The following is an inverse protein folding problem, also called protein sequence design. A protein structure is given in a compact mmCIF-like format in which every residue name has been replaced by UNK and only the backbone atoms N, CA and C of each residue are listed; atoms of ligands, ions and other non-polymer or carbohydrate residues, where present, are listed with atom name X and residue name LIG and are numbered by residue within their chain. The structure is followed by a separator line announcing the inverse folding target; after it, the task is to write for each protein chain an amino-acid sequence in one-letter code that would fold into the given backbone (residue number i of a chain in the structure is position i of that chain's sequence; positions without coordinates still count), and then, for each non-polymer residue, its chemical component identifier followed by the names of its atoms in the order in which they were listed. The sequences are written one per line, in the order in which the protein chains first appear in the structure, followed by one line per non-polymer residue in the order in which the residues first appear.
data_IF_442793858810
#
_entry.id   IF_442793858810
#
_cell.length_a   1.000
_cell.length_b   1.000
_cell.length_c   1.000
_cell.angle_alpha   90.00
_cell.angle_beta   90.00
_cell.angle_gamma   90.00
#
_symmetry.space_group_name_H-M   'P 1'
#
loop_
_entity.id
_entity.type
_entity.pdbx_description
1 polymer ?
#
# COMPACT_ATOMS: atom_id res chain seq x y z
N UNK A 1 -1.50 -26.65 -5.92
CA UNK A 1 -2.80 -25.92 -5.74
C UNK A 1 -3.55 -26.07 -6.53
N UNK A 2 -4.97 -26.55 -6.88
CA UNK A 2 -5.90 -26.49 -7.80
C UNK A 2 -7.20 -25.71 -7.44
N UNK A 3 -7.79 -25.13 -8.44
CA UNK A 3 -9.22 -24.42 -8.02
C UNK A 3 -10.17 -25.31 -8.99
N UNK A 4 -11.02 -25.73 -8.35
CA UNK A 4 -12.13 -26.34 -8.83
C UNK A 4 -12.30 -25.37 -10.45
N UNK A 5 -12.61 -26.23 -11.62
CA UNK A 5 -12.90 -25.41 -12.87
C UNK A 5 -14.26 -24.58 -12.91
N UNK A 6 -15.23 -25.01 -11.95
CA UNK A 6 -16.50 -24.14 -11.85
C UNK A 6 -16.62 -22.75 -10.92
N UNK A 7 -15.15 -22.60 -10.20
CA UNK A 7 -15.04 -21.59 -9.67
C UNK A 7 -14.14 -20.82 -10.17
N UNK A 8 -13.76 -20.82 -11.57
CA UNK A 8 -13.54 -19.87 -11.99
C UNK A 8 -14.24 -19.25 -12.68
N UNK A 9 -13.99 -17.82 -12.95
CA UNK A 9 -14.77 -16.63 -13.15
C UNK A 9 -14.80 -16.18 -14.71
N UNK A 10 -15.95 -16.23 -15.25
CA UNK A 10 -16.32 -16.12 -16.36
C UNK A 10 -17.35 -15.02 -17.06
N UNK A 11 -16.96 -14.20 -17.83
CA UNK A 11 -17.44 -13.28 -18.47
C UNK A 11 -19.04 -13.48 -18.75
N UNK A 12 -20.15 -12.66 -17.87
CA UNK A 12 -21.17 -12.88 -18.01
C UNK A 12 -22.28 -13.05 -19.40
N UNK A 13 -20.98 -11.93 -20.11
CA UNK A 13 -21.64 -12.02 -21.45
C UNK A 13 -21.20 -12.57 -22.57
N UNK A 14 -19.91 -13.41 -22.40
CA UNK A 14 -19.55 -14.07 -23.36
C UNK A 14 -18.95 -15.59 -23.03
N UNK A 15 -19.12 -16.14 -21.90
CA UNK A 15 -19.11 -17.08 -20.85
C UNK A 15 -17.51 -17.70 -20.65
N UNK A 16 -16.34 -16.95 -21.60
CA UNK A 16 -15.03 -16.60 -21.86
C UNK A 16 -14.35 -16.75 -20.43
N UNK A 17 -13.49 -17.61 -20.03
CA UNK A 17 -12.96 -17.53 -18.43
C UNK A 17 -12.51 -15.79 -18.80
N UNK A 18 -12.54 -15.38 -17.35
CA UNK A 18 -11.86 -14.26 -17.42
C UNK A 18 -10.35 -14.03 -16.69
N UNK A 19 -9.88 -12.94 -17.08
CA UNK A 19 -8.53 -13.41 -16.31
C UNK A 19 -8.59 -11.72 -15.57
N UNK A 20 -7.07 -11.72 -14.81
CA UNK A 20 -6.87 -10.23 -13.40
C UNK A 20 -6.47 -8.96 -14.74
N UNK A 21 -7.31 -7.87 -14.03
CA UNK A 21 -6.86 -6.41 -14.65
C UNK A 21 -5.57 -6.09 -14.46
N UNK A 22 -4.52 -7.02 -15.51
CA UNK A 22 -3.03 -7.02 -14.97
C UNK A 22 -2.55 -5.36 -15.75
N UNK A 23 -1.97 -4.66 -15.63
CA UNK A 23 -1.13 -3.43 -16.44
C UNK A 23 -0.08 -3.81 -17.36
N UNK A 24 -0.38 -5.10 -17.95
CA UNK A 24 0.13 -5.42 -19.34
C UNK A 24 -0.32 -5.01 -20.63
N UNK A 25 0.46 -4.51 -21.03
CA UNK A 25 -0.44 -3.50 -22.43
C UNK A 25 -1.40 -2.46 -22.70
N UNK A 26 -2.16 -3.16 -23.42
CA UNK A 26 -3.65 -1.58 -23.51
C UNK A 26 -5.12 -2.01 -22.88
N UNK A 27 -5.00 -3.50 -22.27
CA UNK A 27 -5.87 -4.17 -22.38
C UNK A 27 -6.52 -3.70 -20.45
N UNK A 28 -5.89 -3.06 -20.12
CA UNK A 28 -6.04 -2.87 -18.49
C UNK A 28 -6.93 -1.81 -18.66
N UNK A 29 -8.02 -1.66 -17.80
CA UNK A 29 -9.26 -0.40 -17.27
C UNK A 29 -8.99 -0.31 -16.17
N UNK A 30 -9.42 1.37 -16.52
CA UNK A 30 -9.44 2.48 -15.41
C UNK A 30 -10.19 2.88 -15.80
N UNK A 31 -11.68 2.89 -15.02
CA UNK A 31 -13.20 2.46 -14.96
C UNK A 31 -13.29 4.26 -14.05
N UNK A 32 -14.45 4.98 -14.16
CA UNK A 32 -14.91 5.60 -13.71
C UNK A 32 -15.08 5.78 -12.06
N UNK A 33 -15.13 4.61 -11.33
CA UNK A 33 -14.87 4.55 -9.97
C UNK A 33 -13.16 4.32 -9.58
N UNK A 34 -12.60 4.21 -10.60
CA UNK A 34 -10.83 4.28 -10.45
C UNK A 34 -10.66 5.64 -10.51
N UNK A 35 -11.13 6.53 -11.44
CA UNK A 35 -10.95 7.68 -11.49
C UNK A 35 -11.64 8.33 -10.09
N UNK A 36 -12.56 8.57 -10.01
CA UNK A 36 -13.28 8.87 -8.55
C UNK A 36 -12.17 8.38 -7.04
N UNK A 37 -12.04 7.09 -6.87
CA UNK A 37 -10.65 7.19 -6.12
C UNK A 37 -9.19 7.76 -6.46
N UNK A 38 -9.01 8.14 -7.26
CA UNK A 38 -7.74 8.70 -7.32
C UNK A 38 -8.08 9.89 -7.01
N UNK A 39 -8.76 10.59 -7.30
CA UNK A 39 -8.64 11.99 -6.90
C UNK A 39 -8.79 12.28 -5.22
N UNK A 40 -10.20 11.07 -4.97
CA UNK A 40 -10.57 11.35 -3.36
C UNK A 40 -9.12 11.31 -2.46
N UNK A 41 -8.21 10.23 -3.30
CA UNK A 41 -6.89 10.10 -2.62
C UNK A 41 -5.44 11.73 -3.07
N UNK A 42 -6.15 12.00 -3.98
CA UNK A 42 -4.90 13.11 -4.06
C UNK A 42 -5.43 14.27 -3.24
N UNK A 43 -7.09 14.57 -2.87
CA UNK A 43 -7.70 15.61 -2.19
C UNK A 43 -6.92 15.51 -0.89
N UNK A 44 -6.82 13.96 -0.38
CA UNK A 44 -6.53 13.30 0.88
C UNK A 44 -4.92 13.93 1.20
N UNK A 45 -4.37 13.56 0.12
CA UNK A 45 -2.33 13.80 0.25
C UNK A 45 -2.47 15.64 0.08
N UNK A 46 -3.49 16.19 -0.71
CA UNK A 46 -3.58 17.80 -0.65
C UNK A 46 -3.66 18.25 0.74
N UNK A 47 -4.54 18.07 0.99
CA UNK A 47 -5.17 18.57 2.65
C UNK A 47 -4.26 17.98 3.76
N UNK A 48 -3.34 17.03 3.68
CA UNK A 48 -2.73 16.77 5.17
C UNK A 48 -1.09 16.88 4.73
N UNK A 49 -0.57 17.65 3.10
CA UNK A 49 0.38 18.13 3.29
C UNK A 49 1.47 18.64 4.39
N UNK A 50 1.17 19.30 5.43
CA UNK A 50 1.60 19.71 6.36
C UNK A 50 1.81 19.56 7.59
N UNK A 51 0.85 17.97 8.20
CA UNK A 51 0.10 17.27 9.00
C UNK A 51 0.63 16.33 9.56
N UNK A 52 0.62 16.07 10.83
CA UNK A 52 1.33 14.52 11.61
C UNK A 52 1.02 13.23 10.18
N UNK A 53 1.40 12.91 9.49
CA UNK A 53 0.87 11.80 8.67
C UNK A 53 1.93 10.88 8.71
N UNK A 54 1.49 9.75 9.38
CA UNK A 54 2.27 8.33 9.01
C UNK A 54 1.64 8.02 7.64
N UNK A 55 2.62 7.66 7.32
CA UNK A 55 2.49 6.76 5.68
C UNK A 55 3.00 5.09 5.95
N UNK A 56 2.39 4.17 6.44
CA UNK A 56 2.40 3.30 6.47
C UNK A 56 2.24 1.98 5.09
N UNK A 57 3.45 0.97 4.93
CA UNK A 57 3.10 0.17 4.08
C UNK A 57 3.74 -1.02 4.44
N UNK A 58 2.72 -2.11 4.53
CA UNK A 58 2.70 -3.51 4.84
C UNK A 58 3.18 -4.38 3.42
N UNK A 59 4.67 -5.18 3.70
CA UNK A 59 4.76 -5.99 2.64
C UNK A 59 4.86 -5.71 1.28
N UNK A 60 5.69 -4.14 1.22
CA UNK A 60 5.90 -3.36 -0.15
C UNK A 60 7.96 -4.56 -0.55
N UNK A 61 7.49 -5.00 -1.12
CA UNK A 61 8.43 -5.29 -1.67
C UNK A 61 9.03 -4.56 -2.89
N UNK A 62 10.68 -5.11 -2.97
CA UNK A 62 11.33 -4.65 -3.93
C UNK A 62 10.49 -4.36 -5.20
N UNK A 63 10.31 -5.18 -5.82
CA UNK A 63 10.00 -5.61 -6.84
C UNK A 63 8.88 -4.41 -7.85
N UNK A 64 8.30 -3.73 -6.90
CA UNK A 64 7.06 -2.82 -7.60
C UNK A 64 6.76 -1.78 -6.49
N UNK A 65 8.21 -1.25 -6.34
CA UNK A 65 8.30 0.19 -4.98
C UNK A 65 8.01 1.64 -5.62
N UNK A 66 7.85 1.85 -7.05
CA UNK A 66 6.84 2.50 -7.56
C UNK A 66 5.60 3.58 -7.22
N UNK A 67 4.65 2.25 -7.06
CA UNK A 67 3.38 2.65 -6.79
C UNK A 67 3.12 3.40 -5.24
N UNK A 68 3.64 2.28 -4.34
CA UNK A 68 3.48 2.87 -3.20
C UNK A 68 4.98 3.31 -2.25
N UNK A 69 6.09 2.54 -1.86
CA UNK A 69 7.41 2.72 -1.46
C UNK A 69 7.87 4.11 -1.92
N UNK A 70 7.97 4.51 -3.19
CA UNK A 70 8.71 6.00 -3.92
C UNK A 70 7.84 7.00 -3.39
N UNK A 71 6.70 7.01 -3.98
CA UNK A 71 5.64 8.50 -3.29
C UNK A 71 5.73 8.36 -1.84
N UNK A 72 5.40 7.42 -0.25
CA UNK A 72 5.66 7.35 0.58
C UNK A 72 7.15 8.10 1.40
N UNK A 73 8.12 7.59 0.70
CA UNK A 73 9.61 8.71 0.35
C UNK A 73 9.35 9.98 0.24
N UNK A 74 8.84 10.27 -1.08
CA UNK A 74 9.09 11.82 -1.22
C UNK A 74 8.02 12.37 -0.28
N UNK A 75 6.90 11.59 0.12
CA UNK A 75 5.84 12.78 0.80
C UNK A 75 6.56 12.45 2.21
N UNK A 76 7.12 12.03 2.85
CA UNK A 76 7.87 12.26 4.18
C UNK A 76 8.57 12.97 3.80
N UNK A 77 9.72 12.81 2.80
CA UNK A 77 10.77 13.66 2.86
C UNK A 77 10.83 15.30 2.47
N UNK A 78 9.31 15.67 2.06
CA UNK A 78 8.45 16.76 1.61
C UNK A 78 8.48 17.39 3.26
N UNK A 79 7.72 16.64 3.88
CA UNK A 79 7.05 17.08 5.37
C UNK A 79 7.68 16.37 6.83
N UNK A 80 8.57 17.45 6.94
CA UNK A 80 9.44 17.08 8.20
C UNK A 80 8.27 16.68 9.64
N UNK A 81 7.01 16.55 9.71
CA UNK A 81 6.59 16.25 10.64
C UNK A 81 5.71 14.65 10.26
N UNK A 82 5.86 14.55 9.12
CA UNK A 82 5.28 13.13 8.35
C UNK A 82 6.16 11.71 9.09
N UNK A 83 5.64 10.83 9.23
CA UNK A 83 6.60 9.45 9.40
C UNK A 83 6.03 8.43 8.49
N UNK A 84 7.75 7.83 8.34
CA UNK A 84 7.70 6.70 7.14
C UNK A 84 7.11 5.33 8.17
N UNK A 85 6.78 4.25 8.04
CA UNK A 85 6.61 3.11 8.42
C UNK A 85 6.68 1.90 7.70
N UNK A 86 7.63 0.86 8.09
CA UNK A 86 7.27 0.13 6.52
C UNK A 86 8.10 -0.88 7.80
N UNK A 87 6.10 -2.10 7.67
CA UNK A 87 6.54 -3.57 7.82
C UNK A 87 6.91 -4.54 6.97
N UNK A 88 8.18 -5.36 6.58
CA UNK A 88 8.30 -6.39 5.61
C UNK A 88 9.67 -7.07 6.21
N UNK A 89 9.28 -8.74 6.20
CA UNK A 89 10.09 -9.05 6.28
C UNK A 89 11.28 -9.73 5.14
N UNK A 90 12.46 -9.14 5.57
CA UNK A 90 13.81 -9.28 5.38
C UNK A 90 13.99 -7.77 4.52
N UNK A 91 13.36 -6.99 3.86
CA UNK A 91 13.23 -5.69 3.22
C UNK A 91 12.27 -4.84 3.69
N UNK A 92 12.53 -4.43 5.09
CA UNK A 92 12.52 -3.31 5.94
C UNK A 92 13.25 -2.33 6.35
N UNK A 93 13.09 -1.45 5.06
CA UNK A 93 14.18 0.11 4.84
C UNK A 93 13.76 1.34 4.12
N UNK A 94 14.42 2.09 5.03
CA UNK A 94 13.98 3.56 4.42
C UNK A 94 15.73 4.11 3.93
N UNK A 95 15.59 5.18 2.98
CA UNK A 95 16.47 5.62 2.59
C UNK A 95 17.40 6.91 3.75
N UNK A 96 18.43 7.38 3.54
CA UNK A 96 19.65 7.96 4.36
C UNK A 96 18.62 9.34 4.62
N UNK A 97 17.96 9.96 3.35
CA UNK A 97 17.26 11.25 3.71
C UNK A 97 16.04 11.30 4.82
N UNK A 98 15.05 10.50 5.12
CA UNK A 98 14.14 10.13 6.13
C UNK A 98 14.35 9.13 7.07
N UNK A 99 15.58 8.58 7.14
CA UNK A 99 15.99 7.99 8.51
C UNK A 99 15.52 8.46 9.60
N UNK A 100 15.31 9.73 10.28
CA UNK A 100 15.17 10.44 11.71
C UNK A 100 13.66 10.34 11.34
N UNK A 101 13.28 10.20 10.44
CA UNK A 101 11.38 10.56 10.19
C UNK A 101 10.91 8.74 9.93
N UNK A 102 11.42 7.92 10.20
CA UNK A 102 11.33 6.23 9.63
C UNK A 102 11.18 5.33 10.82
N UNK A 103 10.02 4.52 10.84
CA UNK A 103 10.20 3.13 11.66
C UNK A 103 9.87 2.42 10.81
N UNK A 104 11.45 1.32 10.76
CA UNK A 104 11.08 0.27 9.96
C UNK A 104 11.76 -1.21 10.67
N UNK A 105 10.40 -1.75 10.49
CA UNK A 105 9.96 -3.23 11.02
C UNK A 105 10.09 -4.45 10.53
N UNK A 106 11.68 -4.98 10.72
CA UNK A 106 12.04 -6.09 10.39
C UNK A 106 11.18 -7.61 10.82
N UNK A 107 9.96 -8.04 10.68
CA UNK A 107 9.23 -8.80 10.96
C UNK A 107 8.06 -9.26 10.10
N UNK A 108 7.41 -10.70 10.74
CA UNK A 108 5.78 -10.70 9.54
C UNK A 108 4.87 -9.72 10.35
N UNK A 109 4.45 -9.19 9.33
CA UNK A 109 3.37 -8.47 9.35
C UNK A 109 1.78 -8.66 10.57
N UNK A 110 1.60 -10.35 10.27
CA UNK A 110 1.02 -10.89 11.47
C UNK A 110 1.16 -10.71 12.73
N UNK A 111 2.49 -11.09 12.92
CA UNK A 111 3.09 -10.74 14.33
C UNK A 111 3.03 -9.34 14.76
N UNK A 112 3.24 -8.23 13.83
CA UNK A 112 3.47 -6.82 14.38
C UNK A 112 1.77 -6.84 14.27
N UNK A 113 1.14 -6.63 13.89
CA UNK A 113 -0.27 -6.33 14.20
C UNK A 113 -1.30 -7.16 15.33
N UNK A 114 -0.80 -8.31 15.60
CA UNK A 114 -1.20 -9.25 16.52
C UNK A 114 -0.68 -8.30 18.04
N UNK A 115 0.73 -8.05 18.05
CA UNK A 115 1.14 -7.41 19.15
C UNK A 115 0.75 -5.75 19.16
N UNK A 116 0.03 -5.00 18.01
CA UNK A 116 -0.19 -3.93 18.54
C UNK A 116 -1.69 -4.15 18.74
N UNK A 117 -2.31 -4.94 18.38
CA UNK A 117 -3.83 -5.24 18.94
C UNK A 117 -4.31 -5.90 20.20
N UNK A 118 -2.59 -6.37 21.22
CA UNK A 118 -2.29 -6.85 22.51
C UNK A 118 -2.50 -5.75 23.20
N UNK A 119 -1.65 -4.68 22.50
CA UNK A 119 -1.44 -3.51 23.57
C UNK A 119 -2.55 -2.83 23.74
N UNK A 120 -3.01 -2.92 24.83
CA UNK A 120 -4.23 -2.01 25.75
C UNK A 120 -4.52 -0.67 25.62
N UNK A 121 -4.76 -0.28 24.65
CA UNK A 121 -4.47 1.45 24.99
C UNK A 121 -4.62 1.99 26.24
N UNK A 122 -3.64 2.65 26.84
CA UNK A 122 -3.76 3.02 28.17
C UNK A 122 -4.26 4.23 27.99
N UNK A 123 -5.82 4.39 28.38
CA UNK A 123 -6.76 5.42 28.36
C UNK A 123 -6.45 6.55 29.35
N UNK A 124 -5.91 7.38 28.66
CA UNK A 124 -5.27 8.72 29.58
C UNK A 124 -6.23 9.34 29.68
#
# INVERSE_FOLDING_TARGET
MKIPTELLPRCPKYGRPMTMDLRCGNTSVQDEGWYHAAKRYQDFLRRHQSGRVPYLELGVGANVPAIIKYPFWKYTAANSKATYVCVNYAQAFAPAEIKDQSICIDCDIGIVLKGLWDLKPTVL
#
